data_IF_220563146912
#
_entry.id   IF_220563146912
#
_cell.length_a   1.000
_cell.length_b   1.000
_cell.length_c   1.000
_cell.angle_alpha   90.00
_cell.angle_beta   90.00
_cell.angle_gamma   90.00
#
_symmetry.space_group_name_H-M   'P 1'
#
loop_
_entity.id
_entity.type
_entity.pdbx_description
1 polymer ?
#
# COMPACT_ATOMS: atom_id res chain seq x y z
N UNK A 1 -15.73 -14.80 51.53
CA UNK A 1 -16.05 -13.18 50.44
C UNK A 1 -14.36 -12.96 50.14
N UNK A 2 -13.62 -13.15 49.08
CA UNK A 2 -12.86 -12.70 48.82
C UNK A 2 -11.95 -13.06 47.48
N UNK A 3 -11.12 -12.80 46.33
CA UNK A 3 -10.29 -13.70 45.84
C UNK A 3 -10.99 -13.55 44.04
N UNK A 4 -12.25 -12.54 43.92
CA UNK A 4 -12.63 -12.36 42.29
C UNK A 4 -12.63 -11.14 42.12
N UNK A 5 -10.34 -10.96 41.68
CA UNK A 5 -10.63 -9.45 41.53
C UNK A 5 -8.91 -9.10 40.83
N UNK A 6 -8.38 -10.54 40.48
CA UNK A 6 -6.73 -10.66 39.69
C UNK A 6 -6.55 -11.07 38.37
N UNK A 7 -7.38 -11.32 37.78
CA UNK A 7 -7.24 -11.77 36.42
C UNK A 7 -7.83 -10.85 35.69
N UNK A 8 -7.94 -9.45 35.66
CA UNK A 8 -8.44 -8.46 34.43
C UNK A 8 -7.15 -7.45 33.61
N UNK A 9 -5.90 -7.27 33.97
CA UNK A 9 -5.09 -6.31 33.31
C UNK A 9 -4.66 -6.96 31.93
N UNK A 10 -4.45 -8.36 31.84
CA UNK A 10 -3.92 -9.10 31.06
C UNK A 10 -4.79 -9.34 29.43
N UNK A 11 -6.00 -8.43 29.48
CA UNK A 11 -6.57 -8.64 28.49
C UNK A 11 -5.99 -7.59 27.49
N UNK A 12 -5.92 -6.69 27.41
CA UNK A 12 -5.25 -5.30 26.94
C UNK A 12 -4.41 -5.50 25.50
N UNK A 13 -3.23 -6.42 26.16
CA UNK A 13 -1.99 -6.43 25.26
C UNK A 13 -2.59 -7.41 23.86
N UNK A 14 -3.62 -7.82 23.61
CA UNK A 14 -3.76 -8.58 22.65
C UNK A 14 -5.05 -8.05 21.26
N UNK A 15 -5.22 -6.56 21.45
CA UNK A 15 -5.30 -5.57 20.68
C UNK A 15 -4.82 -5.54 19.27
N UNK A 16 -3.45 -5.06 19.68
CA UNK A 16 -2.74 -5.27 18.04
C UNK A 16 -2.19 -5.98 17.26
N UNK A 17 -2.39 -7.60 17.33
CA UNK A 17 -2.69 -8.10 16.49
C UNK A 17 -3.88 -8.55 15.69
N UNK A 18 -4.34 -7.69 14.86
CA UNK A 18 -4.99 -8.19 13.85
C UNK A 18 -4.64 -9.14 13.43
N UNK A 19 -5.45 -9.79 12.05
CA UNK A 19 -4.89 -10.39 10.85
C UNK A 19 -4.20 -9.57 10.05
N UNK A 20 -3.27 -10.54 8.95
CA UNK A 20 -2.80 -9.33 8.23
C UNK A 20 -3.87 -8.79 7.16
N UNK A 21 -3.36 -7.62 6.49
CA UNK A 21 -4.50 -7.00 5.86
C UNK A 21 -4.19 -7.59 4.37
N UNK A 22 -5.59 -8.41 3.42
CA UNK A 22 -5.50 -9.03 2.29
C UNK A 22 -4.70 -8.09 1.38
N UNK A 23 -4.45 -9.03 0.37
CA UNK A 23 -3.61 -8.67 -0.52
C UNK A 23 -4.14 -7.14 -1.57
N UNK A 24 -5.39 -7.33 -2.01
CA UNK A 24 -6.42 -6.36 -2.68
C UNK A 24 -5.84 -5.36 -1.50
N UNK A 25 -5.99 -5.10 -0.47
CA UNK A 25 -6.14 -3.97 0.08
C UNK A 25 -4.59 -3.10 0.24
N UNK A 26 -3.89 -4.32 0.33
CA UNK A 26 -1.96 -3.73 0.48
C UNK A 26 -2.32 -2.88 -0.72
N UNK A 27 -2.64 -3.56 -2.20
CA UNK A 27 -2.26 -3.03 -3.44
C UNK A 27 -3.23 -1.88 -3.42
N UNK A 28 -4.39 -1.62 -3.41
CA UNK A 28 -5.31 -0.35 -2.96
C UNK A 28 -4.89 0.44 -2.41
N UNK A 29 -4.01 0.42 -1.13
CA UNK A 29 -3.35 1.38 -0.49
C UNK A 29 -2.49 1.99 -0.93
N UNK A 30 -1.32 1.32 -1.72
CA UNK A 30 0.02 1.75 -2.83
C UNK A 30 -1.09 2.75 -4.18
N UNK A 31 -1.76 1.67 -4.46
CA UNK A 31 -2.42 2.77 -5.72
C UNK A 31 -3.39 4.16 -5.35
N UNK A 32 -3.23 4.53 -4.02
CA UNK A 32 -4.18 5.46 -3.81
C UNK A 32 -2.78 6.57 -3.38
N UNK A 33 -1.94 5.98 -2.81
CA UNK A 33 -0.79 6.87 -2.65
C UNK A 33 -0.29 7.54 -3.30
N UNK A 34 -0.08 6.68 -4.49
CA UNK A 34 0.52 6.72 -5.87
C UNK A 34 -0.34 7.83 -6.37
N UNK A 35 -1.31 7.96 -6.59
CA UNK A 35 -2.59 8.52 -7.10
C UNK A 35 -2.75 10.03 -6.10
N UNK A 36 -2.52 10.26 -5.10
CA UNK A 36 -2.26 11.57 -4.08
C UNK A 36 -1.28 11.88 -4.64
N UNK A 37 0.21 11.11 -5.35
CA UNK A 37 0.97 12.34 -5.56
C UNK A 37 1.18 12.35 -7.32
N UNK A 38 0.12 12.06 -7.90
CA UNK A 38 0.56 12.03 -9.03
C UNK A 38 0.64 13.35 -9.77
N UNK A 39 0.33 14.08 -9.21
CA UNK A 39 0.91 15.92 -9.48
C UNK A 39 2.28 16.68 -9.25
N UNK A 40 2.73 15.41 -8.76
CA UNK A 40 4.41 15.21 -8.43
C UNK A 40 5.46 14.74 -9.30
N UNK A 41 6.15 15.37 -9.50
CA UNK A 41 7.49 15.22 -10.75
C UNK A 41 7.65 14.17 -11.30
N UNK A 42 7.22 13.19 -12.23
CA UNK A 42 7.27 12.39 -12.77
C UNK A 42 6.59 11.14 -12.66
N UNK A 43 5.64 11.45 -11.47
CA UNK A 43 4.79 10.12 -11.41
C UNK A 43 3.93 9.86 -12.16
N UNK A 44 2.78 10.66 -13.04
CA UNK A 44 2.23 10.80 -13.76
C UNK A 44 2.85 10.35 -14.92
N UNK A 45 3.89 10.88 -15.53
CA UNK A 45 4.59 10.55 -16.90
C UNK A 45 5.22 9.03 -16.84
N UNK A 46 5.43 8.63 -15.54
CA UNK A 46 5.90 7.36 -15.23
C UNK A 46 4.87 6.29 -14.94
N UNK A 47 4.11 6.41 -14.17
CA UNK A 47 2.75 5.22 -14.17
C UNK A 47 1.79 5.80 -15.61
N UNK A 48 1.93 6.15 -16.42
CA UNK A 48 1.01 7.11 -17.50
C UNK A 48 -0.16 6.68 -17.29
N UNK A 49 -0.26 7.70 -16.13
CA UNK A 49 -1.42 8.07 -15.67
C UNK A 49 -2.39 9.76 -15.82
N UNK A 50 -3.45 9.71 -15.68
CA UNK A 50 -3.73 10.97 -15.56
C UNK A 50 -4.93 11.34 -14.57
N UNK A 51 -5.55 12.19 -14.53
CA UNK A 51 -6.68 12.46 -13.79
C UNK A 51 -7.87 11.43 -13.11
N UNK A 52 -7.70 10.26 -13.89
CA UNK A 52 -8.33 8.79 -13.28
C UNK A 52 -6.77 7.82 -13.07
N UNK A 53 -6.33 7.84 -12.30
CA UNK A 53 -4.82 8.05 -11.92
C UNK A 53 -5.61 6.56 -11.35
N UNK A 54 -6.78 6.21 -9.96
CA UNK A 54 -6.95 5.11 -9.30
C UNK A 54 -7.90 4.43 -10.39
N UNK A 55 -8.57 4.69 -10.51
CA UNK A 55 -9.27 3.63 -11.73
C UNK A 55 -8.52 3.22 -12.87
N UNK A 56 -7.45 3.75 -13.56
CA UNK A 56 -6.19 3.25 -14.35
C UNK A 56 -5.61 2.11 -13.95
N UNK A 57 -5.06 2.68 -12.51
CA UNK A 57 -4.01 1.81 -12.07
C UNK A 57 -4.88 0.25 -11.48
N UNK A 58 -6.24 0.45 -10.71
CA UNK A 58 -6.96 -0.51 -10.42
C UNK A 58 -6.74 -1.81 -11.38
N UNK A 59 -7.65 -0.80 -12.76
CA UNK A 59 -8.32 -1.86 -13.83
C UNK A 59 -6.75 -2.83 -14.51
N UNK A 60 -5.65 -1.51 -14.52
CA UNK A 60 -4.74 -2.65 -15.59
C UNK A 60 -3.60 -3.77 -14.31
N UNK A 61 -3.80 -3.09 -12.42
CA UNK A 61 -3.25 -4.54 -11.77
C UNK A 61 -4.46 -5.39 -11.66
N UNK A 62 -5.45 -5.54 -11.60
CA UNK A 62 -6.59 -6.40 -11.28
C UNK A 62 -6.81 -5.77 -9.45
N UNK A 63 -6.44 -5.29 -9.09
CA UNK A 63 -6.27 -4.49 -7.16
C UNK A 63 -7.68 -4.15 -6.97
N UNK A 64 -8.40 -3.62 -7.59
CA UNK A 64 -10.42 -3.49 -7.61
C UNK A 64 -10.80 -4.76 -7.35
N UNK A 65 -10.09 -6.19 -7.46
CA UNK A 65 -10.98 -7.78 -7.08
C UNK A 65 -10.57 -7.69 -5.31
N UNK A 66 -11.37 -8.38 -4.83
CA UNK A 66 -11.21 -8.75 -3.38
C UNK A 66 -10.65 -10.17 -3.43
N UNK A 67 -10.69 -10.49 -4.56
CA UNK A 67 -9.63 -12.10 -4.87
C UNK A 67 -8.41 -11.95 -5.14
N UNK A 68 -8.16 -10.81 -5.68
CA UNK A 68 -6.23 -10.19 -5.70
C UNK A 68 -5.30 -10.63 -5.30
N UNK A 69 -4.31 -11.53 -5.57
CA UNK A 69 -3.29 -12.48 -4.87
C UNK A 69 -1.77 -11.62 -5.27
N UNK A 70 -0.86 -11.34 -5.03
CA UNK A 70 0.04 -10.80 -5.71
C UNK A 70 1.25 -12.37 -6.21
N UNK A 71 1.81 -12.53 -7.31
CA UNK A 71 2.58 -13.33 -7.69
C UNK A 71 3.99 -13.04 -8.22
N UNK A 72 3.66 -11.78 -9.26
CA UNK A 72 4.73 -11.01 -9.64
C UNK A 72 4.66 -9.78 -9.50
N UNK A 73 5.06 -8.70 -8.98
CA UNK A 73 5.98 -9.03 -7.80
C UNK A 73 5.41 -9.56 -7.05
N UNK A 74 5.63 -10.52 -5.71
CA UNK A 74 5.20 -11.06 -4.59
C UNK A 74 5.09 -10.08 -3.47
N UNK A 75 3.93 -10.36 -2.52
CA UNK A 75 3.38 -9.63 -1.21
C UNK A 75 4.40 -8.85 -0.33
N UNK A 76 5.98 -9.51 -0.69
CA UNK A 76 7.04 -9.28 0.34
C UNK A 76 7.43 -7.95 -0.75
N UNK A 77 7.58 -8.46 -1.11
CA UNK A 77 8.18 -7.36 -2.40
C UNK A 77 7.72 -6.03 -2.25
N UNK A 78 6.68 -5.85 -2.35
CA UNK A 78 5.41 -4.74 -2.41
C UNK A 78 5.46 -4.25 -1.19
N UNK A 79 5.37 -4.74 -0.15
CA UNK A 79 5.19 -4.23 1.64
C UNK A 79 7.14 -3.73 1.45
N UNK A 80 8.16 -4.30 0.95
CA UNK A 80 9.38 -3.64 1.42
C UNK A 80 9.45 -2.29 0.59
N UNK A 81 8.97 -2.03 -0.35
CA UNK A 81 8.51 -0.81 -1.32
C UNK A 81 7.91 0.00 -1.18
N UNK A 82 6.41 -0.49 -0.17
CA UNK A 82 5.76 0.54 -0.02
C UNK A 82 6.13 1.28 1.09
N UNK A 83 7.63 1.09 1.68
CA UNK A 83 7.87 1.78 3.00
C UNK A 83 8.41 3.04 2.78
N UNK A 84 8.84 4.04 2.08
CA UNK A 84 8.58 5.07 1.57
C UNK A 84 6.93 5.70 1.85
N UNK A 85 6.31 5.30 0.91
CA UNK A 85 5.03 6.00 0.64
C UNK A 85 4.32 5.97 2.03
N UNK A 86 4.72 5.12 2.90
CA UNK A 86 3.85 5.03 4.75
C UNK A 86 4.48 5.67 5.88
N UNK A 87 5.73 6.58 5.05
CA UNK A 87 6.57 7.22 6.05
C UNK A 87 5.63 8.52 7.42
N UNK A 88 4.85 8.69 6.61
CA UNK A 88 3.81 9.93 7.08
C UNK A 88 2.90 9.84 7.71
N UNK A 89 3.04 8.09 8.11
CA UNK A 89 1.76 7.37 8.51
C UNK A 89 1.23 6.22 7.84
N UNK A 90 0.87 5.21 8.35
CA UNK A 90 0.02 3.97 7.85
C UNK A 90 -1.35 4.27 7.52
N UNK A 91 -2.12 5.00 8.06
CA UNK A 91 -3.82 5.65 8.22
C UNK A 91 -3.74 6.73 6.34
N UNK A 92 -5.05 5.00 5.85
CA UNK A 92 -4.89 6.25 4.72
C UNK A 92 -5.13 7.60 4.49
N UNK A 93 -4.76 7.97 3.38
CA UNK A 93 -5.07 9.77 3.05
C UNK A 93 -4.08 10.72 4.25
N UNK A 94 -3.26 9.22 4.40
CA UNK A 94 -1.74 10.18 4.69
C UNK A 94 -0.96 10.67 3.50
N UNK A 95 -1.36 11.61 2.69
CA UNK A 95 -0.33 11.80 1.43
C UNK A 95 1.44 11.51 1.42
N UNK A 96 1.99 10.96 0.91
CA UNK A 96 3.46 11.05 0.71
C UNK A 96 4.06 12.09 0.13
N UNK A 97 4.73 12.32 0.82
CA UNK A 97 5.97 13.32 0.15
C UNK A 97 6.30 13.35 -1.30
N UNK A 98 6.39 14.18 -2.49
CA UNK A 98 7.19 14.29 -4.03
C UNK A 98 8.41 13.50 -3.74
N UNK A 99 9.37 13.58 -2.88
CA UNK A 99 10.17 12.54 -2.27
C UNK A 99 10.33 10.72 -2.21
N UNK A 100 9.05 10.87 -1.35
CA UNK A 100 8.80 9.51 -1.12
C UNK A 100 7.85 9.22 -2.02
N UNK A 101 7.36 9.47 -2.80
CA UNK A 101 6.98 8.80 -4.58
C UNK A 101 8.20 8.49 -5.46
N UNK A 102 9.30 9.47 -5.19
CA UNK A 102 9.88 9.62 -6.65
C UNK A 102 11.10 8.47 -6.09
N UNK A 103 11.00 8.12 -4.19
CA UNK A 103 11.96 6.84 -4.03
C UNK A 103 11.23 6.00 -4.32
N UNK A 104 9.65 5.46 -4.32
CA UNK A 104 9.37 4.23 -4.80
C UNK A 104 9.62 4.15 -6.00
N UNK A 105 9.70 5.08 -6.73
CA UNK A 105 9.77 4.66 -8.09
C UNK A 105 11.11 4.10 -8.92
N UNK A 106 12.20 4.69 -8.22
CA UNK A 106 13.60 4.58 -8.76
C UNK A 106 14.07 3.45 -7.77
N UNK A 107 13.29 3.06 -6.47
CA UNK A 107 13.94 1.98 -5.57
C UNK A 107 13.34 0.88 -6.27
N UNK A 108 12.14 0.49 -6.57
CA UNK A 108 10.99 -0.33 -6.96
C UNK A 108 10.87 -0.67 -8.43
N UNK A 109 12.01 -0.63 -9.10
CA UNK A 109 11.53 -0.46 -10.73
C UNK A 109 10.95 -1.62 -11.26
N UNK A 110 10.82 -2.68 -10.52
CA UNK A 110 9.99 -4.29 -10.77
C UNK A 110 8.30 -4.07 -10.43
N UNK A 111 8.15 -3.43 -9.02
CA UNK A 111 6.67 -2.81 -8.60
C UNK A 111 6.32 -1.63 -9.71
N UNK A 112 6.68 -1.16 -9.60
CA UNK A 112 6.66 0.19 -10.47
C UNK A 112 6.33 -0.31 -12.06
N UNK A 113 6.77 -1.11 -12.60
CA UNK A 113 6.58 -2.19 -13.47
C UNK A 113 5.05 -2.54 -13.29
N UNK A 114 4.64 -3.30 -12.52
CA UNK A 114 3.58 -3.87 -12.25
C UNK A 114 2.36 -2.71 -12.20
N UNK A 115 2.72 -1.74 -11.36
CA UNK A 115 1.75 -0.69 -11.98
C UNK A 115 1.42 0.00 -13.11
N UNK A 116 2.51 -0.26 -13.67
CA UNK A 116 2.31 0.40 -15.65
C UNK A 116 1.67 -0.47 -16.31
N UNK A 117 1.10 -1.93 -15.48
CA UNK A 117 0.24 -2.91 -16.24
C UNK A 117 1.01 -3.45 -17.12
N UNK A 118 2.87 -3.26 -17.03
CA UNK A 118 3.87 -4.42 -17.94
C UNK A 118 3.95 -5.43 -17.45
N UNK A 119 4.81 -6.40 -18.23
CA UNK A 119 5.27 -7.96 -17.63
C UNK A 119 6.49 -7.44 -17.25
N UNK A 120 6.57 -7.45 -15.80
CA UNK A 120 7.81 -7.37 -15.34
C UNK A 120 9.01 -8.21 -15.36
#
# INVERSE_FOLDING_TARGET
>A
MRHLFILWPLAWLTACSGPEAPDAAVCRDVVNRLCETSACPGVAEQLAVDTRCEATLLERTGCGSEDFTFSVPTRERVLDCRVPLIREGTTPGRTPTCGDSARFLVDCPDVTTFFRGEVP
#
